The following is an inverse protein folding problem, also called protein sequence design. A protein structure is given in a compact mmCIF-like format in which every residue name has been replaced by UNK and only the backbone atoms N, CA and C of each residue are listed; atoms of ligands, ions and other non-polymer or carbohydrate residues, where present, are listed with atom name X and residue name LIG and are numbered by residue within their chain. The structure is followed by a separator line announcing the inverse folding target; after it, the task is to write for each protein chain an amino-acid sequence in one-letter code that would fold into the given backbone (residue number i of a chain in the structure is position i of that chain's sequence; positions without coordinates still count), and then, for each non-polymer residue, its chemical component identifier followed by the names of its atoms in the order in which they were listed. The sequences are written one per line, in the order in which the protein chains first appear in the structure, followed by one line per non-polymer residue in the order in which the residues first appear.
data_IF_854831790350
#
_entry.id   IF_854831790350
#
_cell.length_a   1.000
_cell.length_b   1.000
_cell.length_c   1.000
_cell.angle_alpha   90.00
_cell.angle_beta   90.00
_cell.angle_gamma   90.00
#
_symmetry.space_group_name_H-M   'P 1'
#
loop_
_entity.id
_entity.type
_entity.pdbx_description
1 polymer ?
#
# COMPACT_ATOMS: atom_id res chain seq x y z
N UNK A 1 33.12 34.33 20.12
CA UNK A 1 33.39 34.10 18.41
C UNK A 1 32.08 33.08 18.21
N UNK A 2 31.28 33.35 17.52
CA UNK A 2 30.26 32.54 16.89
C UNK A 2 30.83 31.35 15.99
N UNK A 3 30.86 30.38 16.05
CA UNK A 3 30.96 28.87 15.61
C UNK A 3 29.72 28.43 14.76
N UNK A 4 29.58 29.52 13.56
CA UNK A 4 28.75 29.16 12.58
C UNK A 4 28.91 28.14 12.29
N UNK A 5 28.26 27.06 13.01
CA UNK A 5 27.65 25.45 12.25
C UNK A 5 27.31 25.04 11.18
N UNK A 6 28.16 25.69 10.23
CA UNK A 6 28.10 25.01 8.78
C UNK A 6 27.02 24.18 8.70
N UNK A 7 26.00 23.86 8.21
CA UNK A 7 25.16 22.51 8.13
C UNK A 7 25.45 22.73 6.52
N UNK A 8 26.52 21.15 6.56
CA UNK A 8 26.51 20.65 5.34
C UNK A 8 25.28 20.54 4.98
N UNK A 9 25.08 21.57 3.49
CA UNK A 9 23.99 21.54 2.88
C UNK A 9 24.01 19.69 2.34
N UNK A 10 22.72 18.92 2.43
CA UNK A 10 22.71 18.08 2.17
C UNK A 10 22.38 17.94 0.74
N UNK A 11 23.50 17.92 0.03
CA UNK A 11 23.14 17.80 -1.84
C UNK A 11 22.27 17.00 -2.00
N UNK A 12 20.84 17.21 -2.78
CA UNK A 12 20.07 15.69 -3.13
C UNK A 12 20.36 15.52 -4.87
N UNK A 13 21.38 16.34 -5.04
CA UNK A 13 22.08 16.12 -6.20
C UNK A 13 23.09 15.36 -6.70
N UNK A 14 23.94 15.37 -5.72
CA UNK A 14 24.95 13.67 -5.45
C UNK A 14 24.01 12.74 -6.20
N UNK A 15 24.89 12.17 -7.40
CA UNK A 15 23.93 10.82 -7.78
C UNK A 15 24.34 9.93 -7.44
N UNK A 16 23.88 10.10 -5.96
CA UNK A 16 23.88 8.65 -5.13
C UNK A 16 22.16 7.68 -5.06
N UNK A 17 22.54 6.84 -5.90
CA UNK A 17 21.50 6.08 -5.81
C UNK A 17 21.88 4.86 -5.01
N UNK A 18 23.66 5.17 -4.37
CA UNK A 18 24.03 4.18 -3.76
C UNK A 18 23.69 4.65 -2.20
N UNK A 19 22.75 3.10 -1.49
CA UNK A 19 22.54 3.46 0.20
C UNK A 19 23.77 3.74 0.97
N UNK A 20 24.92 2.63 0.72
CA UNK A 20 26.61 3.26 1.23
C UNK A 20 26.54 4.67 1.79
N UNK A 21 26.41 5.42 0.19
CA UNK A 21 26.78 6.79 0.41
C UNK A 21 25.80 7.73 1.30
N UNK A 22 24.59 7.13 1.16
CA UNK A 22 23.33 7.87 1.52
C UNK A 22 23.81 7.56 3.41
N UNK A 23 24.17 6.61 3.94
CA UNK A 23 24.62 5.67 5.53
C UNK A 23 25.76 6.84 5.59
N UNK A 24 26.78 6.65 4.94
CA UNK A 24 28.16 7.40 5.00
C UNK A 24 27.97 9.24 5.54
N UNK A 25 26.87 9.36 4.30
CA UNK A 25 26.58 11.22 4.66
C UNK A 25 25.61 10.85 5.82
N UNK A 26 24.44 10.54 6.45
CA UNK A 26 24.17 10.34 7.83
C UNK A 26 24.94 10.35 8.99
N UNK A 27 25.88 9.20 8.67
CA UNK A 27 26.72 8.97 9.77
C UNK A 27 27.96 10.39 10.13
N UNK A 28 28.06 11.31 8.85
CA UNK A 28 28.92 12.64 9.31
C UNK A 28 28.49 13.84 9.56
N UNK A 29 26.88 12.93 10.17
CA UNK A 29 26.09 14.78 10.90
C UNK A 29 26.27 14.01 12.35
N UNK A 30 26.97 15.30 12.69
CA UNK A 30 27.33 15.48 14.19
C UNK A 30 25.79 15.52 15.18
N UNK A 31 25.98 14.26 16.26
CA UNK A 31 24.71 14.43 17.44
C UNK A 31 24.62 15.25 17.78
N UNK A 32 23.43 15.47 18.46
CA UNK A 32 23.33 16.42 19.43
C UNK A 32 23.69 16.42 20.60
N UNK A 33 23.56 17.49 21.80
CA UNK A 33 23.90 17.22 22.77
C UNK A 33 22.52 17.23 23.59
N UNK A 34 22.17 16.41 24.82
CA UNK A 34 20.83 16.96 25.51
C UNK A 34 20.12 18.03 25.48
N UNK A 35 21.18 19.09 25.74
CA UNK A 35 20.56 20.63 25.98
C UNK A 35 20.28 21.10 24.64
N UNK A 36 21.02 20.55 23.69
CA UNK A 36 20.65 21.33 22.14
C UNK A 36 19.46 20.43 21.84
N UNK A 37 18.98 19.44 22.39
CA UNK A 37 18.10 18.86 21.67
C UNK A 37 16.50 19.22 22.18
N UNK A 38 17.45 20.02 23.42
CA UNK A 38 16.33 20.59 24.48
C UNK A 38 15.37 22.14 23.71
N UNK A 39 16.48 23.10 23.46
CA UNK A 39 16.63 23.85 23.06
C UNK A 39 15.96 24.24 21.70
N UNK A 40 16.26 23.15 20.40
CA UNK A 40 15.45 23.21 19.27
C UNK A 40 14.31 22.15 19.48
N UNK A 41 13.94 21.49 20.00
CA UNK A 41 12.55 21.20 20.64
C UNK A 41 11.59 22.07 21.09
N UNK A 42 12.38 23.36 22.07
CA UNK A 42 11.41 24.24 22.07
C UNK A 42 11.24 25.28 21.37
N UNK A 43 12.41 25.57 20.72
CA UNK A 43 12.23 26.60 19.25
C UNK A 43 11.05 25.79 18.11
N UNK A 44 11.23 24.41 17.70
CA UNK A 44 9.91 24.20 17.21
C UNK A 44 8.96 24.58 17.96
N UNK A 45 8.70 23.62 19.15
CA UNK A 45 6.86 23.90 19.70
C UNK A 45 6.62 24.99 20.32
N UNK A 46 7.37 25.95 20.58
CA UNK A 46 6.80 27.79 20.81
C UNK A 46 6.73 28.75 19.70
N UNK A 47 7.71 28.00 18.37
CA UNK A 47 8.01 29.33 17.65
C UNK A 47 7.94 29.01 16.46
N UNK A 48 7.29 27.20 15.96
CA UNK A 48 6.79 26.89 14.59
C UNK A 48 8.54 26.86 13.72
N UNK A 49 9.75 27.17 14.59
CA UNK A 49 10.51 27.19 13.90
C UNK A 49 10.74 25.61 12.98
N UNK A 50 10.57 25.99 11.49
CA UNK A 50 11.37 24.69 10.90
C UNK A 50 12.52 24.15 10.83
N UNK A 51 13.56 25.54 10.66
CA UNK A 51 14.88 25.01 10.47
C UNK A 51 15.11 24.29 11.82
N UNK A 52 14.75 24.68 13.41
CA UNK A 52 14.84 24.11 14.21
C UNK A 52 14.32 22.36 14.34
N UNK A 53 13.52 22.26 13.67
CA UNK A 53 12.98 20.73 13.28
C UNK A 53 13.88 19.86 12.49
N UNK A 54 14.05 20.76 11.26
CA UNK A 54 14.93 20.14 10.03
C UNK A 54 15.85 19.55 11.04
N UNK A 55 17.43 20.49 11.84
CA UNK A 55 17.93 20.18 12.85
C UNK A 55 18.07 18.49 13.43
N UNK A 56 16.48 18.81 14.28
CA UNK A 56 16.64 17.58 14.91
C UNK A 56 16.25 16.36 14.34
N UNK A 57 15.52 16.39 12.93
CA UNK A 57 15.35 15.39 12.30
C UNK A 57 16.36 15.01 11.81
N UNK A 58 17.38 15.54 10.81
CA UNK A 58 18.89 15.72 10.62
C UNK A 58 19.93 14.97 11.50
N UNK A 59 20.37 15.07 12.55
CA UNK A 59 20.87 14.49 14.09
C UNK A 59 20.31 13.29 14.42
N UNK A 60 18.91 12.77 14.29
CA UNK A 60 18.09 11.63 14.16
C UNK A 60 18.39 10.65 13.59
N UNK A 61 18.74 10.92 11.84
CA UNK A 61 18.54 9.78 11.12
C UNK A 61 19.50 8.47 11.06
N UNK A 62 20.67 8.85 11.66
CA UNK A 62 21.38 7.87 12.04
C UNK A 62 20.84 6.61 12.97
N UNK A 63 19.90 7.03 13.68
CA UNK A 63 18.81 5.95 14.56
C UNK A 63 17.81 5.55 13.72
N UNK A 64 17.35 5.77 12.63
CA UNK A 64 16.23 5.30 12.00
C UNK A 64 17.50 4.70 10.86
N UNK A 65 18.33 4.65 10.65
CA UNK A 65 19.42 3.54 9.81
C UNK A 65 19.73 2.44 10.56
N UNK A 66 19.79 2.70 12.31
CA UNK A 66 19.76 1.51 12.72
C UNK A 66 18.95 0.70 13.38
N UNK A 67 17.61 1.26 13.31
CA UNK A 67 16.37 0.61 13.40
C UNK A 67 15.95 -0.19 12.44
N UNK A 68 16.19 0.23 10.83
CA UNK A 68 16.16 -0.28 9.49
C UNK A 68 16.63 -1.70 9.74
N UNK A 69 17.80 -2.00 10.27
CA UNK A 69 18.66 -2.85 10.27
C UNK A 69 18.05 -4.30 10.94
N UNK A 70 16.64 -3.51 12.40
CA UNK A 70 16.41 -4.76 13.02
C UNK A 70 15.39 -5.58 11.97
N UNK A 71 14.76 -4.73 10.78
CA UNK A 71 13.52 -5.33 10.20
C UNK A 71 14.27 -5.67 8.66
N UNK A 72 15.83 -6.05 8.41
CA UNK A 72 16.06 -6.59 6.84
C UNK A 72 15.44 -8.18 6.87
N UNK A 73 15.22 -8.63 7.64
CA UNK A 73 14.75 -10.20 7.46
C UNK A 73 13.11 -10.33 7.06
N UNK A 74 12.98 -9.11 6.73
CA UNK A 74 11.34 -9.31 5.58
C UNK A 74 11.64 -9.49 4.15
N UNK A 75 12.80 -9.03 3.73
CA UNK A 75 13.13 -9.60 2.23
C UNK A 75 12.64 -7.67 1.65
N UNK A 76 11.95 -7.11 2.56
CA UNK A 76 12.06 -5.74 1.58
C UNK A 76 13.15 -4.69 1.58
N UNK A 77 13.39 -3.78 0.22
CA UNK A 77 14.56 -2.77 0.67
C UNK A 77 14.85 -2.24 1.44
N UNK A 78 15.94 -2.01 2.03
CA UNK A 78 16.54 -1.54 3.41
C UNK A 78 16.40 0.21 3.03
N UNK A 79 16.39 0.67 1.78
CA UNK A 79 15.99 1.92 1.51
C UNK A 79 15.33 2.81 1.99
N UNK A 80 13.80 1.87 1.22
CA UNK A 80 12.63 1.71 1.16
C UNK A 80 12.28 2.02 3.19
N UNK A 81 12.40 1.26 3.74
CA UNK A 81 12.44 1.10 5.22
C UNK A 81 12.91 2.48 5.75
N UNK A 82 14.38 2.64 5.43
CA UNK A 82 14.74 3.85 5.94
C UNK A 82 13.91 4.92 5.52
N UNK A 83 13.81 5.30 4.53
CA UNK A 83 12.57 6.56 4.69
C UNK A 83 11.39 6.31 5.02
N UNK A 84 10.37 5.48 5.04
CA UNK A 84 9.52 5.10 6.23
C UNK A 84 9.63 5.31 7.60
N UNK A 85 11.01 4.75 8.09
CA UNK A 85 11.69 5.00 9.58
C UNK A 85 11.92 6.91 9.71
N UNK A 86 12.48 7.72 8.15
CA UNK A 86 12.52 8.87 8.51
C UNK A 86 10.89 9.60 8.66
N UNK A 87 9.72 9.48 7.72
CA UNK A 87 8.64 9.48 7.92
C UNK A 87 7.84 9.64 9.28
N UNK A 88 8.46 8.32 9.72
CA UNK A 88 7.71 8.55 11.44
C UNK A 88 8.41 8.97 12.40
N UNK A 89 9.77 9.34 12.09
CA UNK A 89 10.95 10.40 12.62
C UNK A 89 10.51 12.09 12.51
N UNK A 90 9.67 12.42 11.46
CA UNK A 90 9.14 13.63 11.35
C UNK A 90 8.03 13.71 11.72
N UNK A 91 7.24 12.61 12.16
CA UNK A 91 5.84 12.68 13.08
C UNK A 91 6.08 12.70 13.93
N UNK A 92 7.41 11.96 14.70
CA UNK A 92 7.70 11.97 16.22
C UNK A 92 7.75 13.85 16.19
N UNK A 93 8.55 14.45 15.71
CA UNK A 93 9.40 15.92 16.15
C UNK A 93 7.99 16.26 15.92
N UNK A 94 6.88 16.45 14.73
CA UNK A 94 5.71 17.47 14.88
C UNK A 94 5.26 17.24 16.10
N UNK A 95 5.01 16.12 16.63
CA UNK A 95 4.13 15.47 18.23
C UNK A 95 5.12 15.91 19.64
N UNK A 96 5.95 15.92 19.54
CA UNK A 96 7.46 15.84 20.73
C UNK A 96 6.99 17.52 21.25
N UNK A 97 6.58 16.69 22.92
CA UNK A 97 5.98 17.63 24.09
C UNK A 97 7.86 17.84 24.46
N UNK A 98 8.34 19.05 24.57
CA UNK A 98 9.71 19.00 25.11
C UNK A 98 9.67 19.22 27.00
N UNK A 99 8.52 19.79 27.36
CA UNK A 99 7.72 19.90 28.82
C UNK A 99 7.49 18.50 29.17
N UNK A 100 8.03 17.15 28.75
CA UNK A 100 8.15 15.65 29.19
C UNK A 100 8.98 15.48 30.00
N UNK A 101 9.78 16.05 29.24
CA UNK A 101 11.16 15.82 30.04
C UNK A 101 11.66 14.16 29.52
N UNK A 102 11.61 13.78 28.57
CA UNK A 102 11.57 12.40 28.06
C UNK A 102 12.13 13.37 26.75
N UNK A 103 13.40 12.30 26.54
CA UNK A 103 14.56 12.33 24.98
C UNK A 103 13.49 12.03 23.89
N UNK A 104 13.77 12.78 22.74
CA UNK A 104 12.75 12.36 21.34
C UNK A 104 13.31 11.44 21.09
N UNK A 105 14.77 10.43 20.80
CA UNK A 105 15.20 9.56 20.30
C UNK A 105 13.69 7.96 21.53
N UNK A 106 13.65 8.47 22.38
CA UNK A 106 12.68 7.57 23.45
C UNK A 106 11.24 7.82 23.05
N UNK A 107 10.82 8.84 22.45
CA UNK A 107 9.17 8.88 22.02
C UNK A 107 9.63 8.84 20.70
N UNK A 108 10.52 8.87 19.49
CA UNK A 108 10.33 8.83 18.19
C UNK A 108 10.34 7.18 17.99
N UNK A 109 11.21 6.45 18.44
CA UNK A 109 11.34 5.01 18.38
C UNK A 109 9.99 4.52 17.80
N UNK A 110 8.68 4.89 18.81
CA UNK A 110 7.69 4.28 18.41
C UNK A 110 7.14 4.63 17.21
N UNK A 111 7.20 5.99 16.73
CA UNK A 111 6.77 6.30 16.03
C UNK A 111 7.48 5.16 14.68
N UNK A 112 8.73 5.67 14.33
CA UNK A 112 9.81 4.92 14.06
C UNK A 112 9.12 3.23 13.55
N UNK A 113 9.14 2.75 14.66
CA UNK A 113 8.52 1.39 14.26
C UNK A 113 7.40 1.28 13.60
N UNK A 114 6.21 2.06 14.20
CA UNK A 114 4.85 2.06 13.81
C UNK A 114 4.87 2.01 12.03
N UNK A 115 5.70 2.88 11.56
CA UNK A 115 5.49 3.45 10.03
C UNK A 115 6.62 1.91 9.40
N UNK A 116 7.11 1.83 10.27
CA UNK A 116 8.42 0.76 9.47
C UNK A 116 7.20 -0.53 9.29
N UNK A 117 6.48 -1.20 10.14
CA UNK A 117 5.81 -2.43 10.57
C UNK A 117 4.17 -2.02 9.57
N UNK A 118 4.01 -1.06 9.74
CA UNK A 118 2.73 -0.81 8.72
C UNK A 118 3.11 -1.07 7.43
N UNK A 119 4.58 -0.49 6.95
CA UNK A 119 5.45 -0.67 5.42
C UNK A 119 5.68 -1.92 5.06
N UNK A 120 6.46 -2.76 6.35
CA UNK A 120 6.05 -4.03 5.88
C UNK A 120 4.29 -5.16 6.09
N UNK A 121 3.88 -4.71 6.42
CA UNK A 121 2.92 -5.40 6.43
C UNK A 121 1.81 -4.94 5.13
N UNK A 122 1.98 -3.82 4.74
CA UNK A 122 1.35 -3.69 3.29
C UNK A 122 1.93 -4.12 2.05
N UNK A 123 3.46 -4.35 2.22
CA UNK A 123 4.50 -4.26 0.64
C UNK A 123 5.07 -5.59 1.11
N UNK A 124 4.93 -6.73 2.23
CA UNK A 124 5.44 -7.94 2.42
C UNK A 124 4.97 -8.91 1.48
N UNK A 125 3.67 -9.04 0.53
CA UNK A 125 3.09 -9.21 -0.44
C UNK A 125 2.34 -8.78 -1.30
N UNK A 126 2.12 -9.34 -2.22
CA UNK A 126 0.92 -8.76 -3.44
C UNK A 126 -0.32 -9.02 -3.04
N UNK A 127 -0.85 -10.27 -1.97
CA UNK A 127 -1.81 -9.87 -1.18
C UNK A 127 -1.62 -9.43 -0.02
N UNK A 128 -2.44 -8.67 1.23
CA UNK A 128 -2.12 -8.46 2.32
C UNK A 128 -2.25 -9.62 3.08
N UNK A 129 -1.42 -10.01 3.92
CA UNK A 129 -1.85 -11.06 4.52
C UNK A 129 -2.64 -10.93 5.94
N UNK A 130 -2.58 -9.49 6.84
CA UNK A 130 -2.48 -9.66 8.05
C UNK A 130 -3.18 -8.42 7.74
N UNK A 131 -4.49 -8.70 7.85
CA UNK A 131 -6.17 -7.50 7.71
C UNK A 131 -5.98 -7.12 9.12
N UNK A 132 -6.37 -8.18 10.25
CA UNK A 132 -6.99 -7.88 11.65
C UNK A 132 -5.77 -7.61 12.40
N UNK A 133 -6.15 -7.06 14.01
CA UNK A 133 -5.49 -6.83 14.90
C UNK A 133 -4.45 -8.08 15.29
N UNK A 134 -5.42 -9.17 15.37
CA UNK A 134 -4.99 -10.49 15.73
C UNK A 134 -3.53 -10.79 14.21
N UNK A 135 -4.25 -10.90 13.60
CA UNK A 135 -3.24 -11.02 12.41
C UNK A 135 -2.16 -10.54 12.49
N UNK A 136 -1.96 -9.30 12.65
CA UNK A 136 -1.02 -8.52 12.71
C UNK A 136 -0.14 -8.74 14.14
N UNK A 137 -0.43 -8.69 15.06
CA UNK A 137 0.04 -9.64 15.87
C UNK A 137 1.00 -10.37 15.44
N UNK A 138 0.38 -11.32 15.05
CA UNK A 138 0.71 -13.17 14.94
C UNK A 138 2.11 -12.69 13.61
N UNK A 139 1.96 -11.81 12.68
CA UNK A 139 2.72 -11.71 11.48
C UNK A 139 4.33 -11.42 11.98
N UNK A 140 4.40 -10.81 13.21
CA UNK A 140 5.56 -10.18 14.00
C UNK A 140 5.89 -10.97 15.05
N UNK A 141 5.14 -11.78 15.47
CA UNK A 141 5.68 -12.83 17.04
C UNK A 141 5.69 -14.17 16.37
N UNK A 142 4.74 -14.77 15.29
CA UNK A 142 4.72 -15.73 14.89
C UNK A 142 6.48 -16.82 14.67
N UNK A 143 7.39 -15.81 13.54
CA UNK A 143 8.20 -15.95 13.07
C UNK A 143 9.48 -16.41 14.52
N UNK A 144 9.19 -15.12 15.42
CA UNK A 144 10.06 -14.98 16.26
C UNK A 144 9.81 -16.08 17.62
N UNK A 145 8.84 -16.89 17.75
CA UNK A 145 8.21 -17.93 18.92
C UNK A 145 8.64 -19.40 18.00
N UNK A 146 8.80 -19.27 16.57
CA UNK A 146 9.24 -20.82 16.48
C UNK A 146 10.80 -21.50 16.82
N UNK A 147 10.53 -22.39 17.35
CA UNK A 147 11.66 -23.09 17.93
C UNK A 147 12.02 -23.95 17.07
N UNK A 148 11.88 -24.21 15.45
CA UNK A 148 11.75 -25.12 14.63
C UNK A 148 11.34 -24.67 13.11
N UNK A 149 11.77 -24.99 12.27
CA UNK A 149 11.43 -24.48 11.13
C UNK A 149 10.47 -25.04 10.63
N UNK A 150 9.57 -26.13 10.77
CA UNK A 150 8.68 -27.09 10.16
C UNK A 150 7.44 -26.36 10.81
N UNK A 151 6.47 -26.69 10.68
CA UNK A 151 5.02 -26.34 11.10
C UNK A 151 4.60 -26.55 12.30
N UNK A 152 4.21 -25.63 13.37
CA UNK A 152 3.95 -25.71 14.25
C UNK A 152 2.65 -26.44 14.62
N UNK A 153 2.96 -27.41 15.74
CA UNK A 153 2.30 -28.70 16.49
C UNK A 153 0.93 -28.05 17.06
N UNK A 154 0.13 -28.87 17.16
CA UNK A 154 -1.56 -28.62 18.26
C UNK A 154 -1.41 -27.69 19.23
N UNK A 155 -0.11 -28.37 20.16
CA UNK A 155 0.48 -27.92 21.81
C UNK A 155 1.07 -26.52 21.39
N UNK A 156 1.98 -26.49 20.42
CA UNK A 156 2.82 -24.77 20.61
C UNK A 156 1.96 -23.86 19.93
N UNK A 157 1.18 -24.73 19.07
CA UNK A 157 -0.20 -23.39 18.45
C UNK A 157 -1.27 -23.15 19.46
N UNK A 158 -1.28 -23.91 20.61
CA UNK A 158 -2.14 -23.53 21.49
C UNK A 158 -2.04 -22.24 22.61
N UNK A 159 -0.10 -23.45 22.76
CA UNK A 159 1.00 -21.75 23.80
C UNK A 159 0.84 -20.67 23.25
N UNK A 160 1.08 -20.36 21.59
CA UNK A 160 0.95 -19.44 21.05
C UNK A 160 -0.10 -18.59 20.97
N UNK A 161 -1.07 -19.24 21.06
CA UNK A 161 -2.91 -18.66 20.70
C UNK A 161 -2.72 -18.02 22.50
N UNK A 162 -2.60 -18.56 23.39
CA UNK A 162 -2.74 -18.34 24.62
C UNK A 162 -1.73 -16.88 25.30
N UNK A 163 -0.28 -17.00 25.15
CA UNK A 163 0.28 -16.23 25.30
C UNK A 163 -0.17 -14.98 24.88
N UNK A 164 -0.58 -14.60 23.13
CA UNK A 164 -0.88 -13.64 22.17
C UNK A 164 -2.12 -13.18 22.72
N UNK A 165 -3.45 -14.06 22.89
CA UNK A 165 -3.96 -13.59 23.94
C UNK A 165 -5.52 -14.09 22.02
N UNK A 166 -5.14 -14.70 21.26
CA UNK A 166 -5.46 -14.87 19.52
C UNK A 166 -6.23 -16.23 19.55
N UNK A 167 -7.44 -16.66 18.92
CA UNK A 167 -7.48 -18.06 18.60
C UNK A 167 -6.81 -19.17 18.16
N UNK A 168 -6.61 -20.28 18.13
CA UNK A 168 -5.78 -21.19 17.63
C UNK A 168 -5.69 -21.09 16.48
N UNK A 169 -7.16 -21.50 15.69
CA UNK A 169 -7.40 -21.75 14.46
C UNK A 169 -6.89 -20.32 13.79
N UNK A 170 -6.59 -18.93 14.14
CA UNK A 170 -6.14 -17.94 13.56
C UNK A 170 -4.90 -17.83 13.72
N UNK A 171 -3.79 -18.82 14.32
CA UNK A 171 -2.49 -19.19 14.08
C UNK A 171 -2.17 -20.12 13.22
N UNK A 172 -2.93 -21.23 13.09
CA UNK A 172 -2.62 -22.41 12.19
C UNK A 172 -2.95 -20.80 10.44
N UNK A 173 -3.97 -20.84 10.64
CA UNK A 173 -4.63 -20.35 9.40
C UNK A 173 -3.67 -18.81 8.94
N UNK A 174 -2.67 -18.06 10.22
CA UNK A 174 -1.66 -17.21 9.32
C UNK A 174 0.14 -18.05 9.63
N UNK A 175 -0.02 -19.13 10.01
CA UNK A 175 0.96 -19.40 9.58
C UNK A 175 1.24 -20.30 8.23
N UNK A 176 -0.20 -20.82 7.54
CA UNK A 176 -0.32 -21.32 6.06
C UNK A 176 -0.36 -20.05 5.27
N UNK A 177 -1.02 -18.79 5.68
CA UNK A 177 -0.42 -17.91 4.77
C UNK A 177 0.66 -17.37 4.41
N UNK A 178 1.88 -17.30 6.24
CA UNK A 178 3.00 -16.81 6.07
C UNK A 178 3.89 -18.08 4.97
N UNK A 179 3.33 -19.22 5.03
CA UNK A 179 4.35 -20.14 4.38
C UNK A 179 3.95 -20.13 2.97
N UNK A 180 2.89 -20.02 2.35
CA UNK A 180 2.45 -19.54 0.88
C UNK A 180 3.21 -18.56 0.10
N UNK A 181 3.88 -18.95 -1.20
CA UNK A 181 4.40 -17.72 -1.94
C UNK A 181 3.48 -17.29 -2.95
N UNK A 182 3.98 -16.24 -3.76
CA UNK A 182 3.30 -15.24 -4.81
C UNK A 182 3.95 -16.41 -6.04
N UNK A 183 3.14 -16.87 -6.64
CA UNK A 183 3.51 -17.66 -7.97
C UNK A 183 3.47 -16.51 -9.08
N UNK A 184 4.20 -16.66 -9.29
CA UNK A 184 4.54 -16.13 -11.15
C UNK A 184 3.51 -16.37 -11.90
N UNK A 185 2.84 -15.04 -12.54
CA UNK A 185 1.90 -15.18 -13.92
C UNK A 185 2.80 -16.02 -14.79
N UNK A 186 3.56 -15.18 -15.61
CA UNK A 186 4.48 -16.09 -16.52
C UNK A 186 5.65 -17.33 -16.33
N UNK A 187 5.88 -17.70 -17.10
CA UNK A 187 7.13 -19.34 -16.37
C UNK A 187 8.57 -18.14 -16.87
N UNK A 188 8.96 -18.48 -16.07
CA UNK A 188 10.62 -17.78 -16.03
C UNK A 188 11.22 -18.64 -17.44
N UNK A 189 12.26 -17.60 -17.89
CA UNK A 189 12.29 -17.98 -19.50
C UNK A 189 13.30 -19.30 -19.84
N UNK A 190 14.58 -19.25 -17.76
CA UNK A 190 15.32 -20.17 -17.63
C UNK A 190 15.04 -21.64 -17.07
N UNK A 191 13.44 -21.79 -16.62
CA UNK A 191 13.08 -22.72 -16.15
C UNK A 191 12.87 -24.11 -17.10
N UNK A 192 13.19 -25.02 -17.02
CA UNK A 192 13.03 -26.52 -17.64
C UNK A 192 11.74 -26.51 -18.08
N UNK A 193 11.41 -26.77 -19.43
CA UNK A 193 9.74 -27.04 -19.63
C UNK A 193 8.62 -27.87 -18.74
N UNK A 194 8.80 -28.35 -17.40
CA UNK A 194 8.25 -28.56 -16.60
C UNK A 194 7.55 -28.08 -16.21
N UNK A 195 8.31 -26.63 -15.65
CA UNK A 195 8.11 -25.64 -14.64
C UNK A 195 7.09 -25.06 -15.63
N UNK A 196 7.75 -24.65 -17.09
CA UNK A 196 6.95 -23.49 -17.51
C UNK A 196 5.40 -23.66 -17.85
N UNK A 197 5.23 -25.65 -17.96
CA UNK A 197 3.70 -25.85 -17.90
C UNK A 197 2.82 -25.30 -16.09
N UNK A 198 3.43 -24.89 -15.31
CA UNK A 198 3.08 -24.43 -13.84
C UNK A 198 2.49 -23.05 -13.56
N UNK A 199 3.30 -22.27 -14.88
CA UNK A 199 2.82 -21.07 -14.57
C UNK A 199 1.36 -21.06 -14.82
N UNK A 200 0.82 -19.88 -14.51
CA UNK A 200 -0.79 -19.84 -14.58
C UNK A 200 -1.03 -19.25 -15.95
N UNK A 201 -0.10 -18.61 -16.86
CA UNK A 201 -0.56 -18.06 -18.05
C UNK A 201 -0.64 -19.28 -19.20
N UNK A 202 -0.26 -20.22 -19.05
CA UNK A 202 -0.21 -21.41 -19.54
C UNK A 202 -1.43 -22.77 -19.49
N UNK A 203 -2.28 -22.12 -18.34
CA UNK A 203 -3.63 -23.07 -18.28
C UNK A 203 -4.60 -21.92 -17.94
N UNK A 204 -4.65 -20.88 -17.76
CA UNK A 204 -5.90 -20.31 -17.43
C UNK A 204 -6.16 -19.53 -18.67
N UNK A 205 -7.48 -20.01 -19.48
CA UNK A 205 -8.71 -19.73 -20.44
C UNK A 205 -8.69 -18.58 -20.88
N UNK A 206 -8.64 -17.77 -21.68
CA UNK A 206 -9.11 -15.90 -22.54
C UNK A 206 -10.26 -16.40 -22.38
N UNK A 207 -11.87 -16.37 -21.79
CA UNK A 207 -12.60 -16.59 -22.63
C UNK A 207 -13.63 -15.48 -23.61
N UNK A 208 -12.31 -14.19 -23.85
CA UNK A 208 -12.81 -13.43 -24.83
C UNK A 208 -12.26 -13.86 -26.21
N UNK A 209 -11.55 -14.64 -26.23
CA UNK A 209 -10.65 -15.73 -27.33
C UNK A 209 -11.34 -17.03 -27.82
N UNK A 210 -12.63 -17.44 -27.13
CA UNK A 210 -13.83 -18.02 -27.88
C UNK A 210 -14.70 -18.03 -28.92
N UNK A 211 -13.80 -18.16 -30.32
CA UNK A 211 -14.56 -17.63 -31.27
C UNK A 211 -15.63 -18.00 -31.36
N UNK A 212 -16.32 -19.19 -31.21
CA UNK A 212 -17.60 -19.49 -31.11
C UNK A 212 -18.39 -18.44 -30.35
N UNK A 213 -18.65 -18.24 -29.27
CA UNK A 213 -19.11 -17.57 -28.51
C UNK A 213 -19.42 -16.17 -28.78
N UNK A 214 -17.65 -15.87 -29.45
CA UNK A 214 -18.25 -14.35 -30.01
C UNK A 214 -19.05 -14.07 -31.59
N UNK A 215 -18.73 -14.97 -32.17
CA UNK A 215 -20.05 -15.29 -33.30
C UNK A 215 -21.13 -15.27 -33.00
N UNK A 216 -21.25 -16.32 -31.94
CA UNK A 216 -22.69 -16.73 -31.50
C UNK A 216 -23.38 -15.16 -30.93
N UNK A 217 -22.55 -14.33 -30.02
CA UNK A 217 -22.94 -13.04 -29.51
C UNK A 217 -23.00 -12.05 -30.83
N UNK A 218 -22.50 -11.90 -31.77
CA UNK A 218 -22.32 -11.13 -32.90
C UNK A 218 -23.48 -11.14 -33.60
N UNK A 219 -23.61 -12.47 -33.97
CA UNK A 219 -24.96 -13.24 -34.88
C UNK A 219 -26.34 -12.66 -34.05
N UNK A 220 -26.20 -12.60 -32.65
CA UNK A 220 -27.43 -12.75 -31.79
C UNK A 220 -27.63 -11.00 -31.57
N UNK A 221 -26.45 -10.03 -31.68
CA UNK A 221 -27.23 -9.14 -31.75
C UNK A 221 -27.11 -8.22 -33.12
N UNK A 222 -26.75 -8.71 -33.68
CA UNK A 222 -27.02 -8.56 -35.38
C UNK A 222 -28.81 -8.56 -36.00
N UNK A 223 -29.45 -10.57 -35.14
CA UNK A 223 -30.68 -10.79 -35.44
C UNK A 223 -31.43 -9.41 -34.41
N UNK A 224 -30.93 -9.32 -33.72
CA UNK A 224 -31.57 -8.99 -32.37
C UNK A 224 -32.00 -6.79 -32.86
N UNK A 225 -31.16 -6.21 -33.75
CA UNK A 225 -30.62 -5.20 -34.15
C UNK A 225 -31.30 -5.12 -35.15
N UNK A 226 -31.91 -6.05 -36.11
CA UNK A 226 -32.86 -6.27 -37.28
C UNK A 226 -34.15 -6.20 -37.25
N UNK A 227 -34.09 -7.12 -36.01
CA UNK A 227 -35.28 -7.12 -35.10
C UNK A 227 -36.10 -5.77 -34.76
N UNK A 228 -35.42 -5.00 -33.80
CA UNK A 228 -35.91 -3.59 -33.40
C UNK A 228 -35.94 -3.05 -34.34
N UNK A 229 -35.42 -2.47 -35.32
CA UNK A 229 -35.33 -1.99 -36.63
C UNK A 229 -36.07 -2.31 -37.30
N UNK A 230 -36.90 -3.53 -37.63
CA UNK A 230 -37.87 -3.93 -37.96
C UNK A 230 -39.18 -3.55 -37.31
N UNK A 231 -39.39 -3.66 -36.16
CA UNK A 231 -40.14 -3.69 -35.12
C UNK A 231 -40.41 -1.64 -35.29
N UNK A 232 -39.55 -1.20 -35.09
CA UNK A 232 -39.34 0.40 -35.14
C UNK A 232 -39.96 0.95 -36.68
N UNK A 233 -39.85 0.46 -37.69
CA UNK A 233 -40.51 0.59 -39.16
C UNK A 233 -42.23 0.48 -38.69
N UNK A 234 -42.31 -0.14 -38.32
CA UNK A 234 -44.39 -0.68 -38.38
C UNK A 234 -44.92 0.56 -37.21
N UNK A 235 -43.66 1.33 -36.35
CA UNK A 235 -44.19 2.31 -35.33
C UNK A 235 -45.01 3.76 -36.23
N UNK A 236 -46.21 4.67 -35.47
CA UNK A 236 -46.62 5.78 -36.51
C UNK A 236 -45.10 6.71 -35.73
N UNK A 237 -44.90 7.81 -36.87
CA UNK A 237 -43.55 8.72 -36.68
C UNK A 237 -43.81 9.33 -35.75
N UNK A 238 -44.70 9.64 -34.51
CA UNK A 238 -44.64 9.84 -33.49
C UNK A 238 -44.28 8.90 -32.35
N UNK A 239 -44.69 7.89 -32.36
CA UNK A 239 -44.19 6.92 -31.32
C UNK A 239 -42.34 6.52 -31.57
N UNK A 240 -41.96 6.74 -32.81
CA UNK A 240 -40.52 6.66 -32.95
C UNK A 240 -39.73 8.01 -32.75
N UNK A 241 -40.32 9.19 -33.00
CA UNK A 241 -39.74 10.24 -31.86
C UNK A 241 -39.68 10.01 -30.86
N UNK A 242 -40.54 9.69 -30.06
CA UNK A 242 -40.40 9.38 -28.36
C UNK A 242 -39.29 8.74 -28.27
N UNK A 243 -39.47 7.51 -29.14
CA UNK A 243 -38.44 6.19 -28.75
C UNK A 243 -36.70 6.85 -28.77
N UNK A 244 -36.65 7.42 -29.63
CA UNK A 244 -35.59 8.01 -30.48
C UNK A 244 -35.31 9.23 -29.56
N UNK A 245 -35.78 9.44 -28.99
CA UNK A 245 -35.45 11.21 -28.29
C UNK A 245 -35.36 10.68 -26.71
N UNK A 246 -35.95 9.35 -26.56
CA UNK A 246 -35.80 8.80 -24.92
C UNK A 246 -34.74 7.81 -24.53
N UNK A 247 -34.82 6.50 -25.44
CA UNK A 247 -33.99 5.68 -25.46
C UNK A 247 -33.10 5.38 -26.15
N UNK A 248 -33.09 6.26 -27.27
CA UNK A 248 -32.01 5.38 -28.80
C UNK A 248 -30.83 7.01 -28.56
N UNK A 249 -30.94 8.06 -28.28
CA UNK A 249 -30.29 8.88 -28.44
C UNK A 249 -29.15 9.13 -27.21
N UNK A 250 -27.92 9.83 -27.29
CA UNK A 250 -27.09 9.64 -26.24
C UNK A 250 -27.44 10.86 -25.07
N UNK A 251 -28.48 12.01 -25.22
CA UNK A 251 -29.08 13.12 -24.90
C UNK A 251 -30.58 12.84 -24.38
N UNK A 252 -31.01 11.78 -23.36
CA UNK A 252 -32.21 11.57 -22.68
C UNK A 252 -33.14 12.90 -22.76
N UNK A 253 -34.16 12.74 -23.66
CA UNK A 253 -35.48 14.19 -23.33
C UNK A 253 -36.00 13.59 -22.17
N UNK A 254 -36.53 14.50 -21.49
CA UNK A 254 -37.18 14.58 -20.49
C UNK A 254 -38.49 14.28 -20.80
N UNK A 255 -39.61 14.05 -19.92
CA UNK A 255 -40.79 13.46 -20.31
C UNK A 255 -42.18 15.14 -20.47
N UNK A 256 -41.02 16.02 -19.76
CA UNK A 256 -41.68 17.42 -19.98
C UNK A 256 -41.70 18.14 -21.52
N UNK A 257 -40.12 17.65 -21.43
CA UNK A 257 -39.74 18.31 -23.16
C UNK A 257 -40.35 17.72 -24.34
N UNK A 258 -40.60 16.19 -23.70
CA UNK A 258 -41.47 15.40 -25.02
C UNK A 258 -42.90 15.88 -25.24
N UNK A 259 -43.34 16.37 -23.85
CA UNK A 259 -44.75 16.91 -23.73
C UNK A 259 -45.06 17.68 -24.47
N UNK A 260 -43.92 19.10 -24.47
CA UNK A 260 -43.81 20.36 -25.18
C UNK A 260 -43.84 19.98 -26.59
N UNK A 261 -43.02 19.28 -26.71
CA UNK A 261 -42.75 19.29 -28.42
C UNK A 261 -43.80 18.82 -29.27
N UNK A 262 -44.53 17.55 -28.71
CA UNK A 262 -45.68 17.19 -29.45
C UNK A 262 -46.54 17.33 -28.91
N UNK A 263 -47.17 18.59 -28.22
CA UNK A 263 -48.25 19.36 -27.63
C UNK A 263 -49.13 18.57 -27.09
N UNK A 264 -49.04 17.75 -26.00
CA UNK A 264 -49.08 17.08 -25.00
C UNK A 264 -49.65 17.82 -23.66
N UNK A 265 -50.53 17.71 -23.11
CA UNK A 265 -50.67 17.71 -21.21
C UNK A 265 -50.30 16.85 -20.60
N UNK A 266 -50.30 15.48 -21.29
CA UNK A 266 -49.17 14.35 -20.23
C UNK A 266 -49.00 13.45 -21.31
N UNK A 267 -48.04 13.26 -20.80
CA UNK A 267 -47.31 11.74 -21.35
C UNK A 267 -47.48 10.36 -20.42
#
# INVERSE_FOLDING_TARGET
MSTANSLQVFDPTTPGQDLTAYIASVNSIAMLTPEQELELAKQYYYEDNVDAARQLVLAHLRFVVHMSKTFSGYGLSQADLIQEGNVGLMKAVKRFNPEVGVRLVSFAVHWIKAEMHEYILRNWRIVKIATTKAQRKLFFNLRSSKKRLGWLNNEEAEAMAQDLGVDAKVVRQMEGRMASYDAAFDADSDSDDEAAYKAPAYYLEDQASDLATNVEEDEWEEVTNNSLHSAMSELDDRSKDILNSRWLSENKATLHELADRLSLIHI
#
